data_IF_859923973978
#
_entry.id   IF_859923973978
#
_cell.length_a   1.000
_cell.length_b   1.000
_cell.length_c   1.000
_cell.angle_alpha   90.00
_cell.angle_beta   90.00
_cell.angle_gamma   90.00
#
_symmetry.space_group_name_H-M   'P 1'
#
loop_
_entity.id
_entity.type
_entity.pdbx_description
1 polymer ?
#
# COMPACT_ATOMS: atom_id res chain seq x y z
N UNK A 1 17.89 -18.21 -12.18
CA UNK A 1 18.04 -16.90 -12.57
C UNK A 1 17.17 -16.57 -13.27
N UNK A 2 16.62 -17.24 -14.12
CA UNK A 2 15.43 -16.65 -15.25
C UNK A 2 14.14 -16.70 -14.60
N UNK A 3 14.00 -17.22 -13.85
CA UNK A 3 12.56 -18.10 -12.88
C UNK A 3 12.68 -17.01 -11.44
N UNK A 4 13.98 -16.96 -10.94
CA UNK A 4 13.63 -15.68 -9.88
C UNK A 4 13.74 -14.15 -10.43
N UNK A 5 14.04 -13.78 -11.44
CA UNK A 5 13.67 -12.36 -12.23
C UNK A 5 12.37 -12.40 -12.99
N UNK A 6 11.41 -13.05 -12.94
CA UNK A 6 10.55 -13.23 -13.37
C UNK A 6 9.38 -12.76 -11.90
N UNK A 7 9.93 -14.34 -11.22
CA UNK A 7 8.51 -13.68 -9.69
C UNK A 7 9.07 -12.26 -9.09
N UNK A 8 10.37 -11.82 -9.57
CA UNK A 8 10.97 -10.15 -8.77
C UNK A 8 9.78 -9.24 -10.16
N UNK A 9 10.09 -9.65 -11.11
CA UNK A 9 9.18 -8.55 -11.74
C UNK A 9 7.17 -8.80 -11.24
N UNK A 10 6.83 -10.17 -11.63
CA UNK A 10 5.58 -9.77 -10.69
C UNK A 10 5.53 -9.54 -9.87
N UNK A 11 6.73 -9.93 -8.74
CA UNK A 11 6.24 -8.96 -7.17
C UNK A 11 6.06 -7.97 -7.33
N UNK A 12 7.08 -6.85 -8.11
CA UNK A 12 7.08 -5.47 -8.70
C UNK A 12 6.00 -5.10 -9.30
N UNK A 13 4.92 -5.34 -10.41
CA UNK A 13 4.23 -5.24 -10.46
C UNK A 13 2.94 -5.37 -9.82
N UNK A 14 2.65 -6.07 -8.73
CA UNK A 14 1.30 -6.50 -7.74
C UNK A 14 1.50 -5.45 -6.89
N UNK A 15 2.65 -5.12 -6.60
CA UNK A 15 3.18 -3.82 -5.70
C UNK A 15 2.72 -2.44 -5.75
N UNK A 16 3.54 -2.23 -7.49
CA UNK A 16 2.66 -1.39 -8.28
C UNK A 16 0.99 -0.96 -8.34
N UNK A 17 0.29 -2.10 -8.59
CA UNK A 17 -1.01 -2.22 -8.49
C UNK A 17 -1.24 -2.12 -7.24
N UNK A 18 -1.14 -2.72 -6.61
CA UNK A 18 -1.02 -2.19 -4.85
C UNK A 18 -0.92 -1.44 -4.35
N UNK A 19 -0.39 0.07 -4.35
CA UNK A 19 -0.48 1.07 -4.66
C UNK A 19 -0.93 1.69 -5.42
N UNK A 20 -1.52 1.50 -5.92
CA UNK A 20 -2.58 2.30 -7.34
C UNK A 20 -4.12 2.18 -6.50
N UNK A 21 -4.50 1.06 -6.12
CA UNK A 21 -5.52 0.96 -5.35
C UNK A 21 -5.68 1.08 -4.69
N UNK A 22 -4.80 1.55 -3.45
CA UNK A 22 -4.60 2.03 -2.79
C UNK A 22 -4.98 3.99 -2.68
N UNK A 23 -4.13 4.34 -3.61
CA UNK A 23 -4.32 5.76 -4.28
C UNK A 23 -5.84 5.81 -4.57
N UNK A 24 -6.31 5.05 -4.93
CA UNK A 24 -7.90 4.80 -5.74
C UNK A 24 -8.82 5.03 -4.31
N UNK A 25 -8.62 3.78 -3.70
CA UNK A 25 -9.12 3.90 -2.11
C UNK A 25 -8.93 4.95 -1.27
N UNK A 26 -7.71 5.94 -1.08
CA UNK A 26 -7.70 7.29 -1.07
C UNK A 26 -8.53 8.07 -1.06
N UNK A 27 -8.68 8.37 -2.41
CA UNK A 27 -9.45 9.29 -2.80
C UNK A 27 -10.97 9.23 -3.07
N UNK A 28 -11.44 7.59 -3.28
CA UNK A 28 -12.47 7.72 -2.85
C UNK A 28 -12.84 7.87 -0.95
N UNK A 29 -12.35 7.73 -0.42
CA UNK A 29 -12.36 8.01 1.12
C UNK A 29 -12.32 9.26 1.24
N UNK A 30 -11.89 10.56 0.73
CA UNK A 30 -11.55 12.06 0.37
C UNK A 30 -13.36 12.75 -0.07
N UNK A 31 -13.70 11.63 -0.96
CA UNK A 31 -14.78 11.97 -1.58
C UNK A 31 -16.05 11.95 -0.76
N UNK A 32 -16.14 10.40 -0.12
CA UNK A 32 -16.74 10.40 0.70
C UNK A 32 -17.08 11.60 2.00
N UNK A 33 -15.72 11.81 2.70
CA UNK A 33 -15.67 13.06 3.36
C UNK A 33 -16.11 14.18 3.39
N UNK A 34 -15.98 14.04 1.37
CA UNK A 34 -16.39 15.83 0.80
C UNK A 34 -18.45 15.55 0.87
N UNK A 35 -18.81 14.38 0.80
CA UNK A 35 -20.30 14.06 1.03
C UNK A 35 -20.60 13.98 2.06
N UNK A 36 -20.04 13.26 3.15
CA UNK A 36 -20.89 13.76 4.20
C UNK A 36 -21.07 15.05 4.72
N UNK A 37 -19.59 16.20 4.64
CA UNK A 37 -19.55 17.42 4.82
C UNK A 37 -21.29 17.40 4.21
N UNK A 38 -21.13 17.72 3.04
CA UNK A 38 -22.32 18.49 2.10
C UNK A 38 -23.75 17.55 3.03
N UNK A 39 -24.04 16.65 3.18
CA UNK A 39 -24.80 15.89 3.86
C UNK A 39 -25.00 16.84 5.33
N UNK A 40 -24.43 16.80 6.12
CA UNK A 40 -24.26 16.95 7.45
C UNK A 40 -24.80 18.77 7.58
N UNK A 41 -24.21 19.59 6.20
CA UNK A 41 -24.87 21.34 6.17
C UNK A 41 -26.44 21.22 6.14
N UNK A 42 -26.60 19.99 5.55
CA UNK A 42 -28.39 19.99 5.25
C UNK A 42 -29.16 19.66 6.28
N UNK A 43 -28.81 19.25 7.03
CA UNK A 43 -29.42 18.80 8.37
C UNK A 43 -28.69 19.17 9.83
N UNK A 44 -29.48 19.65 10.72
CA UNK A 44 -29.68 19.86 12.15
C UNK A 44 -29.75 19.36 12.94
N UNK A 45 -29.15 18.99 13.47
CA UNK A 45 -29.25 18.64 15.36
C UNK A 45 -29.00 17.16 15.57
N UNK A 46 -29.55 16.48 16.24
CA UNK A 46 -28.58 15.09 16.88
C UNK A 46 -28.32 14.00 16.12
N UNK A 47 -29.26 13.60 15.06
CA UNK A 47 -29.57 13.05 14.25
C UNK A 47 -27.70 13.19 13.15
N UNK A 48 -27.45 14.33 12.56
CA UNK A 48 -26.43 14.87 11.87
C UNK A 48 -25.62 14.66 13.10
N UNK A 49 -25.61 15.09 14.29
CA UNK A 49 -24.00 14.88 14.92
C UNK A 49 -23.84 13.27 15.33
N UNK A 50 -24.98 12.49 15.35
CA UNK A 50 -24.36 10.85 15.71
C UNK A 50 -24.23 10.72 14.17
N UNK A 51 -24.62 11.20 13.40
CA UNK A 51 -23.83 10.68 11.84
C UNK A 51 -22.90 10.83 11.60
N UNK A 52 -22.18 12.26 11.68
CA UNK A 52 -20.91 12.85 11.47
C UNK A 52 -20.15 11.88 12.59
N UNK A 53 -20.36 11.53 13.55
CA UNK A 53 -19.23 10.99 14.57
C UNK A 53 -19.02 9.46 14.16
N UNK A 54 -20.12 9.36 13.76
CA UNK A 54 -20.09 7.85 13.33
C UNK A 54 -19.04 7.54 11.94
N UNK A 55 -19.63 8.64 11.16
CA UNK A 55 -18.69 8.32 9.63
C UNK A 55 -17.31 8.88 10.05
N UNK A 56 -16.73 9.66 10.97
CA UNK A 56 -15.28 10.15 11.37
C UNK A 56 -14.69 9.01 12.41
N UNK A 57 -15.52 7.94 12.78
CA UNK A 57 -15.33 6.39 13.36
C UNK A 57 -14.80 5.53 12.22
N UNK A 58 -15.10 5.77 11.31
CA UNK A 58 -15.08 4.88 10.03
C UNK A 58 -13.61 5.00 9.47
N UNK A 59 -14.03 6.72 9.52
CA UNK A 59 -12.89 6.99 8.59
C UNK A 59 -11.53 6.86 9.04
N UNK A 60 -11.61 6.70 10.83
CA UNK A 60 -10.34 6.65 11.10
C UNK A 60 -9.53 4.94 10.69
N UNK A 61 -10.72 4.03 10.79
CA UNK A 61 -10.48 2.80 10.26
C UNK A 61 -10.26 2.33 8.62
N UNK A 62 -10.96 3.46 7.76
CA UNK A 62 -10.33 3.62 6.26
C UNK A 62 -8.84 3.99 6.06
N UNK A 63 -8.48 5.10 6.95
CA UNK A 63 -7.37 5.65 7.24
C UNK A 63 -6.41 4.79 7.92
N UNK A 64 -6.39 3.72 8.40
CA UNK A 64 -6.01 2.52 8.92
C UNK A 64 -5.76 1.79 8.28
N UNK A 65 -6.61 1.37 7.46
CA UNK A 65 -6.33 0.53 6.58
C UNK A 65 -5.36 0.80 4.95
N UNK A 66 -5.57 2.01 4.70
CA UNK A 66 -4.68 2.50 3.94
C UNK A 66 -2.94 2.33 4.55
N UNK A 67 -2.81 2.56 5.62
CA UNK A 67 -1.40 3.00 5.82
C UNK A 67 -1.14 1.34 6.26
N UNK A 68 -2.07 0.15 6.39
CA UNK A 68 -1.42 -1.01 6.42
C UNK A 68 -1.33 -1.57 5.48
N UNK A 69 -1.69 -0.99 4.19
CA UNK A 69 -1.38 -1.39 2.58
C UNK A 69 -0.07 -0.57 2.63
N UNK A 70 -0.12 0.36 2.90
CA UNK A 70 1.46 0.98 2.43
C UNK A 70 2.81 0.11 3.22
N UNK A 71 2.43 -0.01 4.29
CA UNK A 71 3.29 -0.60 5.40
C UNK A 71 3.68 -2.03 5.06
N UNK A 72 2.63 -2.60 4.36
CA UNK A 72 2.92 -3.71 3.82
C UNK A 72 3.67 -4.02 2.30
N UNK A 73 3.29 -2.92 1.57
CA UNK A 73 4.32 -2.63 0.23
C UNK A 73 5.34 -2.31 0.67
N UNK A 74 5.68 -1.37 1.41
CA UNK A 74 7.03 -1.51 1.74
C UNK A 74 8.15 -2.28 2.47
N UNK A 75 7.19 -3.09 3.24
CA UNK A 75 7.94 -4.43 3.59
C UNK A 75 8.11 -5.22 2.31
N UNK A 76 7.17 -5.30 1.45
CA UNK A 76 7.53 -6.53 0.29
C UNK A 76 9.32 -5.56 -0.47
N UNK A 77 9.12 -4.55 -0.34
CA UNK A 77 10.29 -3.56 -1.47
C UNK A 77 11.11 -3.96 -0.58
N UNK A 78 11.00 -4.05 0.67
CA UNK A 78 12.74 -4.26 1.71
C UNK A 78 13.13 -5.42 1.23
N UNK A 79 12.07 -6.47 1.32
CA UNK A 79 12.64 -8.14 1.34
C UNK A 79 13.03 -7.97 -0.27
N UNK A 80 12.42 -7.81 -1.45
CA UNK A 80 13.01 -7.40 -2.78
C UNK A 80 14.62 -6.77 -2.78
N UNK A 81 14.29 -6.31 -2.10
CA UNK A 81 15.78 -5.03 -2.05
C UNK A 81 17.06 -6.37 -1.47
N UNK A 82 16.51 -6.87 -0.68
CA UNK A 82 17.84 -7.54 0.26
C UNK A 82 18.01 -8.95 -0.37
N UNK A 83 17.04 -9.36 -1.36
CA UNK A 83 16.83 -10.65 -2.32
C UNK A 83 18.23 -10.56 -3.31
N UNK A 84 18.03 -9.16 -3.79
CA UNK A 84 18.67 -8.21 -4.96
C UNK A 84 19.89 -8.64 -4.51
N UNK A 85 20.11 -7.95 -3.37
CA UNK A 85 22.07 -7.51 -3.03
C UNK A 85 22.43 -8.46 -2.70
N UNK A 86 21.48 -9.86 -2.40
CA UNK A 86 22.18 -11.40 -2.10
C UNK A 86 22.44 -11.95 -3.03
N UNK A 87 21.37 -12.16 -3.83
CA UNK A 87 21.55 -12.63 -5.28
C UNK A 87 23.50 -11.88 -5.85
N UNK A 88 23.33 -10.13 -6.17
CA UNK A 88 24.04 -10.16 -6.54
C UNK A 88 26.05 -9.97 -5.77
N UNK A 89 25.75 -10.07 -4.78
CA UNK A 89 26.81 -10.60 -4.13
C UNK A 89 27.28 -12.06 -4.25
N UNK A 90 26.40 -13.17 -4.60
CA UNK A 90 26.45 -14.26 -4.61
C UNK A 90 27.14 -15.07 -5.84
N UNK A 91 26.97 -13.98 -6.76
CA UNK A 91 27.03 -13.97 -8.54
C UNK A 91 28.86 -13.35 -8.39
N UNK A 92 28.87 -12.53 -8.00
CA UNK A 92 30.41 -12.08 -7.76
C UNK A 92 30.98 -13.25 -6.79
N UNK A 93 30.81 -13.69 -5.86
CA UNK A 93 31.53 -14.64 -5.51
C UNK A 93 31.60 -15.97 -6.13
N UNK A 94 30.55 -16.40 -6.71
CA UNK A 94 30.47 -17.25 -7.53
C UNK A 94 31.73 -17.05 -9.39
N UNK A 95 31.64 -15.87 -9.95
CA UNK A 95 32.53 -15.03 -10.43
C UNK A 95 34.03 -14.78 -10.50
N UNK A 96 34.58 -14.58 -8.95
CA UNK A 96 35.53 -15.17 -8.69
C UNK A 96 35.94 -16.01 -8.23
N UNK A 97 35.51 -17.11 -8.05
CA UNK A 97 35.73 -18.70 -8.00
C UNK A 97 36.68 -19.02 -9.46
N UNK A 98 37.70 -18.59 -9.66
CA UNK A 98 38.58 -19.30 -10.53
C UNK A 98 39.23 -20.36 -10.27
N UNK A 99 38.58 -21.72 -10.69
CA UNK A 99 39.54 -22.61 -10.58
C UNK A 99 40.46 -22.74 -11.27
N UNK A 100 41.61 -22.71 -10.76
CA UNK A 100 43.19 -23.45 -11.64
C UNK A 100 42.97 -24.93 -11.50
#
# INVERSE_FOLDING_TARGET
>A
MAQYSVTFQQIKSAMDTLNQLAGDFKNAVNNLESTEGQLCSMWEGEAKDTFDKAFKQDKVQMDNFYNAIIAYVHALEQILTKYQTTEAANTEIASTRNYQ
#
